data_IF_227022555251
#
_entry.id   IF_227022555251
#
_cell.length_a   1.000
_cell.length_b   1.000
_cell.length_c   1.000
_cell.angle_alpha   90.00
_cell.angle_beta   90.00
_cell.angle_gamma   90.00
#
_symmetry.space_group_name_H-M   'P 1'
#
loop_
_entity.id
_entity.type
_entity.pdbx_description
1 polymer ?
#
# COMPACT_ATOMS: atom_id res chain seq x y z
N UNK A 1 24.19 -5.05 10.52
CA UNK A 1 24.26 -3.65 9.58
C UNK A 1 24.10 -2.94 9.46
N UNK A 2 24.70 -1.70 9.28
CA UNK A 2 24.35 -0.29 9.22
C UNK A 2 23.57 0.02 7.97
N UNK A 3 22.09 0.22 8.05
CA UNK A 3 20.91 0.73 7.15
C UNK A 3 20.81 1.77 6.88
N UNK A 4 21.18 2.64 5.63
CA UNK A 4 20.49 4.11 5.71
C UNK A 4 19.45 3.86 5.03
N UNK A 5 17.97 4.26 5.26
CA UNK A 5 16.54 3.72 4.60
C UNK A 5 16.24 5.48 4.01
N UNK A 6 16.26 5.78 2.90
CA UNK A 6 15.59 7.00 1.93
C UNK A 6 14.68 6.78 1.32
N UNK A 7 13.88 7.49 2.18
CA UNK A 7 12.11 7.35 1.56
C UNK A 7 11.11 8.11 1.07
N UNK A 8 10.77 8.47 0.32
CA UNK A 8 9.64 9.88 -0.70
C UNK A 8 8.71 10.05 0.41
N UNK A 9 8.25 8.73 1.19
CA UNK A 9 7.25 8.85 2.04
C UNK A 9 7.46 8.49 3.33
N UNK A 10 7.02 8.75 4.57
CA UNK A 10 6.88 8.55 5.69
C UNK A 10 6.03 8.79 6.99
N UNK A 11 6.28 8.30 7.97
CA UNK A 11 5.44 8.86 9.02
C UNK A 11 5.52 10.19 9.01
N UNK A 12 4.49 10.96 9.61
CA UNK A 12 2.98 10.53 10.07
C UNK A 12 1.92 10.51 8.76
N UNK A 13 2.61 10.30 7.71
CA UNK A 13 1.56 10.12 6.92
C UNK A 13 1.16 8.49 6.52
N UNK A 14 0.16 8.16 6.34
CA UNK A 14 -0.70 6.82 5.94
C UNK A 14 -0.92 6.14 4.24
N UNK A 15 -0.07 5.00 4.65
CA UNK A 15 0.32 4.23 2.93
C UNK A 15 0.50 2.95 3.35
N UNK A 16 0.36 2.09 2.41
CA UNK A 16 1.24 0.60 2.16
C UNK A 16 2.84 0.79 2.14
N UNK A 17 3.36 1.84 1.73
CA UNK A 17 4.35 1.89 1.52
C UNK A 17 5.28 2.26 3.22
N UNK A 18 4.54 3.09 3.72
CA UNK A 18 4.85 3.70 5.11
C UNK A 18 4.74 2.35 5.89
N UNK A 19 3.98 1.57 6.16
CA UNK A 19 3.36 0.43 6.87
C UNK A 19 4.46 -0.72 6.58
N UNK A 20 4.55 -1.00 5.12
CA UNK A 20 6.39 -1.55 5.22
C UNK A 20 7.16 -1.65 5.43
N UNK A 21 7.80 -0.13 5.27
CA UNK A 21 8.89 0.28 5.73
C UNK A 21 9.14 0.64 7.48
N UNK A 22 7.81 0.90 8.18
CA UNK A 22 7.88 0.63 9.76
C UNK A 22 8.14 -0.69 10.01
N UNK A 23 7.12 -1.40 9.35
CA UNK A 23 7.75 -3.18 10.29
C UNK A 23 9.10 -3.44 9.59
N UNK A 24 9.51 -2.81 8.36
CA UNK A 24 10.99 -3.37 8.08
C UNK A 24 12.52 -3.09 8.96
N UNK A 25 11.90 -1.48 9.14
CA UNK A 25 12.62 -1.17 10.34
C UNK A 25 12.59 -1.44 11.93
N UNK A 26 11.10 -1.71 12.24
CA UNK A 26 11.14 -2.35 13.03
C UNK A 26 12.11 -3.91 13.47
N UNK A 27 11.61 -4.60 11.75
CA UNK A 27 12.36 -6.17 12.20
C UNK A 27 13.72 -5.60 12.00
N UNK A 28 13.96 -5.10 11.22
CA UNK A 28 16.12 -4.77 11.51
C UNK A 28 16.33 -4.66 12.53
N UNK A 29 15.50 -3.54 13.42
CA UNK A 29 16.17 -3.00 15.12
C UNK A 29 15.98 -3.78 15.64
N UNK A 30 15.32 -4.93 15.98
CA UNK A 30 15.09 -6.11 16.84
C UNK A 30 15.99 -7.59 16.05
N UNK A 31 16.74 -7.45 15.18
CA UNK A 31 17.69 -8.46 14.72
C UNK A 31 19.20 -7.88 15.30
N UNK A 32 19.31 -6.51 15.76
CA UNK A 32 20.28 -5.63 15.90
C UNK A 32 21.01 -5.35 15.15
N UNK A 33 20.37 -4.59 13.81
CA UNK A 33 20.87 -3.72 13.04
C UNK A 33 21.09 -2.47 13.45
N UNK A 34 21.66 -1.46 12.81
CA UNK A 34 21.69 0.02 12.90
C UNK A 34 21.22 0.49 11.75
N UNK A 35 19.83 1.66 12.06
CA UNK A 35 19.00 1.93 10.75
C UNK A 35 18.77 3.65 11.16
N UNK A 36 19.33 4.65 10.07
CA UNK A 36 18.87 5.56 10.13
C UNK A 36 17.99 5.88 8.94
N UNK A 37 17.42 7.12 9.26
CA UNK A 37 16.31 7.50 8.15
C UNK A 37 15.89 8.35 7.44
N UNK A 38 16.39 8.75 6.34
CA UNK A 38 16.26 10.15 5.91
C UNK A 38 14.40 10.75 5.05
N UNK A 39 13.74 10.96 5.51
CA UNK A 39 12.31 11.20 5.14
C UNK A 39 11.89 12.55 5.24
N UNK A 40 10.85 13.15 4.24
CA UNK A 40 10.16 14.26 3.84
C UNK A 40 10.11 14.91 5.40
N UNK A 41 10.22 16.21 6.09
CA UNK A 41 10.69 16.48 7.20
C UNK A 41 9.31 17.25 7.56
N UNK A 42 8.00 17.46 7.12
CA UNK A 42 7.03 17.79 7.60
C UNK A 42 6.14 17.23 8.53
N UNK A 43 6.19 17.17 10.07
CA UNK A 43 5.23 16.75 10.82
C UNK A 43 5.72 16.22 11.61
N UNK A 44 7.40 15.42 11.34
CA UNK A 44 8.08 14.46 11.95
C UNK A 44 8.32 14.72 13.08
N UNK A 45 8.54 16.23 13.81
CA UNK A 45 8.74 16.72 15.05
C UNK A 45 7.49 16.38 15.64
N UNK A 46 6.21 16.83 15.14
CA UNK A 46 4.86 16.54 16.12
C UNK A 46 4.28 15.43 16.34
N UNK A 47 4.94 14.55 15.07
CA UNK A 47 4.54 12.89 15.59
C UNK A 47 5.55 12.16 16.24
N UNK A 48 6.59 12.58 16.36
CA UNK A 48 7.58 11.79 17.27
C UNK A 48 7.17 12.52 18.89
N UNK A 49 7.10 13.89 19.50
CA UNK A 49 6.32 14.23 20.54
C UNK A 49 4.96 13.81 20.84
N UNK A 50 4.19 13.24 19.59
CA UNK A 50 2.96 12.50 20.18
C UNK A 50 2.89 11.55 20.14
N UNK A 51 3.98 10.35 20.06
CA UNK A 51 4.00 8.82 19.79
C UNK A 51 4.50 8.59 21.77
N UNK A 52 3.26 8.02 21.67
CA UNK A 52 3.50 7.42 23.31
C UNK A 52 4.59 6.09 23.34
N UNK A 53 5.32 6.12 24.06
CA UNK A 53 6.93 5.29 24.49
C UNK A 53 6.10 4.11 24.57
N UNK A 54 4.96 3.51 25.23
CA UNK A 54 4.26 2.33 25.58
C UNK A 54 3.30 1.48 24.14
N UNK A 55 2.92 2.95 22.88
CA UNK A 55 2.39 2.37 21.78
C UNK A 55 3.67 1.80 20.33
N UNK A 56 4.85 1.20 21.18
CA UNK A 56 5.87 0.93 19.89
C UNK A 56 5.97 1.02 18.46
N UNK A 57 4.39 0.42 18.53
CA UNK A 57 3.69 -0.17 16.73
C UNK A 57 3.71 1.26 15.96
N UNK A 58 4.09 2.41 16.16
CA UNK A 58 3.62 3.71 15.16
C UNK A 58 4.77 4.79 15.46
N UNK A 59 5.92 4.37 16.27
CA UNK A 59 7.15 5.29 15.95
C UNK A 59 8.50 3.77 15.45
N UNK A 60 9.45 3.81 14.90
CA UNK A 60 10.26 3.57 14.45
C UNK A 60 11.39 3.99 15.63
N UNK A 61 12.00 3.04 16.36
CA UNK A 61 13.29 3.68 17.30
C UNK A 61 14.57 3.61 16.59
N UNK A 62 14.52 3.83 15.41
CA UNK A 62 16.10 4.91 14.74
C UNK A 62 15.46 6.19 14.15
N UNK A 63 16.38 6.68 14.10
CA UNK A 63 16.84 8.22 14.28
C UNK A 63 16.34 8.59 12.48
N UNK A 64 15.48 10.16 12.78
CA UNK A 64 14.81 10.32 11.74
C UNK A 64 15.13 11.56 11.38
N UNK A 65 15.95 11.22 9.60
CA UNK A 65 16.23 13.02 9.47
C UNK A 65 15.24 13.53 8.56
N UNK A 66 14.67 14.56 8.83
CA UNK A 66 13.78 15.53 8.39
C UNK A 66 14.23 16.13 6.78
N UNK A 67 14.32 15.93 6.08
CA UNK A 67 14.51 17.12 4.15
C UNK A 67 13.99 17.81 4.23
N UNK A 68 14.41 19.37 4.00
CA UNK A 68 13.30 20.23 3.53
C UNK A 68 12.24 19.70 2.88
N UNK A 69 11.29 20.16 2.60
CA UNK A 69 9.94 19.77 2.49
C UNK A 69 9.04 21.32 1.52
N UNK A 70 8.23 20.97 0.47
CA UNK A 70 7.63 22.08 -0.33
C UNK A 70 6.45 21.19 -0.19
N UNK A 71 4.72 22.14 -0.10
CA UNK A 71 3.25 21.51 -0.63
C UNK A 71 3.39 21.93 -1.71
N UNK A 72 3.19 21.40 -2.55
CA UNK A 72 3.05 21.13 -4.26
C UNK A 72 1.53 21.11 -4.05
N UNK A 73 0.47 22.87 -4.61
CA UNK A 73 -0.86 22.72 -4.37
C UNK A 73 -1.61 21.42 -5.12
N UNK A 74 -1.41 20.91 -5.98
CA UNK A 74 -2.29 19.42 -6.28
C UNK A 74 -2.50 18.48 -5.58
N UNK A 75 -1.21 18.14 -4.75
CA UNK A 75 -1.33 17.06 -3.65
C UNK A 75 -0.99 18.00 -2.14
N UNK A 76 -1.53 18.66 -1.82
CA UNK A 76 -2.11 19.29 -0.34
C UNK A 76 -0.98 18.36 1.16
N UNK A 77 -1.49 16.77 0.53
CA UNK A 77 -1.68 16.40 1.58
C UNK A 77 -0.20 15.75 1.84
N UNK A 78 0.32 15.63 1.19
CA UNK A 78 1.82 15.00 0.56
C UNK A 78 2.84 15.65 0.38
N UNK A 79 4.02 16.01 1.59
CA UNK A 79 5.10 16.84 1.58
C UNK A 79 5.87 16.44 0.31
N UNK A 80 6.79 16.88 -0.26
CA UNK A 80 7.17 16.73 -1.18
C UNK A 80 8.79 17.44 -1.25
N UNK A 81 9.83 16.18 -1.54
CA UNK A 81 11.27 16.96 -0.82
C UNK A 81 12.14 16.58 -2.07
N UNK A 82 12.57 17.96 -2.45
CA UNK A 82 12.88 18.53 -4.38
C UNK A 82 14.27 17.91 -3.85
N UNK A 83 15.02 17.96 -4.93
CA UNK A 83 17.15 17.36 -4.69
C UNK A 83 17.68 18.55 -4.82
N UNK A 84 17.10 19.55 -3.63
CA UNK A 84 18.52 20.79 -3.43
C UNK A 84 19.50 20.61 -3.11
N UNK A 85 20.64 21.17 -3.21
CA UNK A 85 21.84 21.61 -2.13
C UNK A 85 21.76 21.17 -0.98
N UNK A 86 20.76 21.38 -0.13
CA UNK A 86 20.63 21.80 1.29
C UNK A 86 20.38 20.03 1.36
N UNK A 87 19.38 19.38 0.55
CA UNK A 87 19.29 17.96 0.97
C UNK A 87 20.33 17.09 0.58
N UNK A 88 21.11 17.48 -0.25
CA UNK A 88 22.33 16.89 -0.86
C UNK A 88 23.14 16.83 0.31
N UNK A 89 23.48 17.95 1.20
CA UNK A 89 24.76 18.29 1.90
C UNK A 89 23.97 17.40 3.38
N UNK A 90 22.33 17.15 3.15
CA UNK A 90 22.36 17.31 4.15
C UNK A 90 22.60 14.88 4.65
N UNK A 91 21.85 14.59 3.22
CA UNK A 91 22.28 13.64 3.05
C UNK A 91 24.04 12.73 3.18
N UNK A 92 24.73 13.70 2.45
CA UNK A 92 26.28 13.36 2.66
C UNK A 92 26.96 13.24 3.91
N UNK A 93 26.43 14.70 4.77
CA UNK A 93 26.62 14.60 6.21
C UNK A 93 26.17 12.72 6.92
N UNK A 94 25.19 12.82 6.89
CA UNK A 94 23.90 11.40 7.63
C UNK A 94 25.10 10.13 6.98
N UNK A 95 25.47 10.06 6.01
CA UNK A 95 26.24 9.11 5.12
C UNK A 95 27.78 9.10 5.96
N UNK A 96 28.36 10.23 6.13
CA UNK A 96 29.47 10.61 7.13
C UNK A 96 29.94 10.37 8.54
N UNK A 97 28.79 10.38 9.12
CA UNK A 97 29.16 10.59 10.22
C UNK A 97 28.15 8.77 10.98
N UNK A 98 26.95 8.17 9.57
CA UNK A 98 26.43 6.95 10.03
C UNK A 98 27.29 5.62 9.61
N UNK A 99 28.18 6.23 8.46
CA UNK A 99 28.83 4.99 8.04
C UNK A 99 28.34 4.06 7.50
N UNK A 100 26.80 4.14 6.44
CA UNK A 100 26.23 2.43 6.31
C UNK A 100 26.60 1.80 5.27
N UNK A 101 26.26 0.54 5.92
CA UNK A 101 26.86 -0.37 5.07
C UNK A 101 26.21 -1.00 3.24
N UNK A 102 24.64 -0.87 3.72
CA UNK A 102 23.71 -0.32 2.79
C UNK A 102 23.10 0.88 2.81
N UNK A 103 22.42 1.18 1.53
CA UNK A 103 21.80 2.64 1.40
C UNK A 103 20.67 1.81 0.62
N UNK A 104 19.21 1.86 1.26
CA UNK A 104 17.82 1.64 0.38
C UNK A 104 17.39 2.93 0.37
N UNK A 105 16.80 3.26 -0.99
CA UNK A 105 16.38 3.97 -1.75
C UNK A 105 14.62 3.58 -2.04
N UNK A 106 13.82 3.82 -1.07
CA UNK A 106 12.74 3.28 -1.24
C UNK A 106 11.54 4.37 -2.16
N UNK A 107 11.71 4.06 -3.38
CA UNK A 107 10.93 4.50 -4.06
C UNK A 107 11.30 5.96 -5.06
N UNK A 108 12.65 6.12 -5.26
CA UNK A 108 13.46 6.99 -5.40
C UNK A 108 13.02 7.87 -6.85
N UNK A 109 12.44 8.97 -6.39
CA UNK A 109 11.89 9.96 -7.60
C UNK A 109 12.59 11.45 -6.57
N UNK A 110 12.72 12.22 -6.27
CA UNK A 110 12.97 13.22 -5.41
C UNK A 110 14.11 13.28 -4.78
N UNK A 111 13.63 12.68 -3.20
CA UNK A 111 14.58 12.93 -2.44
C UNK A 111 15.76 11.83 -2.84
N UNK A 112 15.49 10.28 -2.88
CA UNK A 112 16.48 8.90 -3.53
C UNK A 112 17.16 9.59 -4.61
N UNK A 113 16.96 11.21 -5.10
CA UNK A 113 18.56 11.18 -6.02
C UNK A 113 19.57 11.43 -5.24
N UNK A 114 19.32 11.75 -4.18
CA UNK A 114 20.31 12.20 -2.94
C UNK A 114 20.88 11.10 -2.51
N UNK A 115 20.48 10.02 -2.33
CA UNK A 115 20.66 8.61 -2.04
C UNK A 115 21.01 7.93 -3.21
N UNK A 116 21.21 8.13 -4.19
CA UNK A 116 21.54 7.27 -5.07
C UNK A 116 22.73 8.32 -5.82
N UNK A 117 22.85 9.43 -5.44
CA UNK A 117 24.36 10.23 -5.56
C UNK A 117 25.34 9.95 -4.51
N UNK A 118 25.29 9.90 -3.43
CA UNK A 118 25.90 9.54 -2.06
C UNK A 118 26.11 7.55 -2.30
N UNK A 119 25.44 7.25 -2.89
CA UNK A 119 25.61 5.88 -2.84
C UNK A 119 27.11 5.30 -3.83
N UNK A 120 26.89 6.42 -4.85
CA UNK A 120 27.82 6.45 -6.23
C UNK A 120 28.68 6.90 -5.45
N UNK A 121 28.95 7.79 -4.71
CA UNK A 121 30.22 8.63 -4.19
C UNK A 121 31.32 8.06 -3.42
N UNK A 122 30.38 7.31 -2.25
CA UNK A 122 30.79 6.57 -1.42
C UNK A 122 30.83 5.10 -2.01
N UNK A 123 30.89 4.82 -2.65
CA UNK A 123 30.98 3.49 -3.50
C UNK A 123 30.34 2.41 -2.03
N UNK A 124 28.78 2.74 -2.08
CA UNK A 124 27.62 2.11 -0.76
C UNK A 124 27.08 1.12 -1.93
N UNK A 125 26.52 -0.30 -1.60
CA UNK A 125 25.71 -0.93 -1.84
C UNK A 125 24.31 -0.23 -2.29
N UNK A 126 23.87 -0.25 -3.03
CA UNK A 126 22.54 0.50 -3.12
C UNK A 126 21.32 -0.49 -3.74
N UNK A 127 20.40 -0.86 -2.41
CA UNK A 127 19.27 -1.55 -3.40
C UNK A 127 18.21 -0.19 -3.12
N UNK A 128 17.16 -0.40 -4.28
CA UNK A 128 16.46 0.26 -4.61
C UNK A 128 14.65 -0.37 -4.95
N UNK A 129 13.83 0.15 -4.02
CA UNK A 129 12.62 -0.60 -3.99
C UNK A 129 11.54 0.22 -5.59
N UNK A 130 10.34 -0.09 -5.98
CA UNK A 130 9.48 0.27 -6.76
C UNK A 130 8.27 0.09 -5.99
N UNK A 131 7.95 0.98 -5.51
CA UNK A 131 6.45 0.43 -4.65
C UNK A 131 5.37 0.64 -5.63
N UNK A 132 4.99 1.97 -6.37
CA UNK A 132 4.42 2.53 -7.32
C UNK A 132 4.54 2.52 -8.75
N UNK A 133 4.18 1.99 -9.87
CA UNK A 133 4.07 2.64 -11.41
C UNK A 133 3.81 3.68 -11.74
N UNK A 134 4.14 4.90 -11.15
CA UNK A 134 4.27 6.25 -11.67
C UNK A 134 3.63 6.54 -12.39
N UNK A 135 4.61 6.07 -13.92
CA UNK A 135 4.58 6.35 -15.43
C UNK A 135 2.62 6.03 -15.86
N UNK A 136 2.30 4.59 -15.05
CA UNK A 136 1.04 4.24 -15.48
C UNK A 136 -0.29 5.21 -14.52
N UNK A 137 -0.03 5.43 -13.15
CA UNK A 137 -0.14 6.45 -12.45
C UNK A 137 -0.62 7.72 -12.97
N UNK A 138 0.02 8.33 -13.86
CA UNK A 138 0.70 9.57 -14.06
C UNK A 138 -0.60 9.58 -15.24
N UNK A 139 -0.35 8.48 -15.98
CA UNK A 139 -1.58 8.20 -17.29
C UNK A 139 -2.80 8.53 -17.41
N UNK A 140 -3.39 8.33 -15.92
CA UNK A 140 -4.47 8.43 -15.36
C UNK A 140 -5.14 9.70 -15.56
N UNK A 141 -4.40 10.72 -15.00
CA UNK A 141 -4.27 12.20 -14.79
C UNK A 141 -3.87 13.07 -16.28
N UNK A 142 -5.20 13.43 -17.34
CA UNK A 142 -5.11 13.63 -18.37
C UNK A 142 -4.33 14.80 -18.16
N UNK A 143 -4.05 16.31 -17.49
CA UNK A 143 -3.50 17.05 -17.42
C UNK A 143 -1.88 16.89 -17.14
N UNK A 144 -1.30 15.57 -16.66
CA UNK A 144 0.05 14.92 -16.94
C UNK A 144 0.67 13.78 -17.42
N UNK A 145 -0.63 13.59 -18.45
CA UNK A 145 -0.37 12.23 -19.30
C UNK A 145 1.24 12.04 -19.81
N UNK A 146 1.21 14.08 -20.39
CA UNK A 146 2.63 14.06 -21.43
C UNK A 146 3.75 13.94 -20.12
N UNK A 147 3.75 13.96 -19.09
CA UNK A 147 4.73 13.65 -18.33
C UNK A 147 5.48 12.01 -18.12
N UNK A 148 4.06 11.10 -18.56
CA UNK A 148 4.67 10.02 -18.08
C UNK A 148 6.25 9.44 -18.17
N UNK A 149 6.39 9.52 -20.00
CA UNK A 149 7.65 9.11 -20.41
C UNK A 149 9.45 9.59 -20.03
N UNK A 150 8.73 10.88 -19.34
CA UNK A 150 9.91 11.38 -18.52
C UNK A 150 10.22 10.93 -17.54
N UNK A 151 9.27 10.67 -16.66
CA UNK A 151 8.72 9.73 -14.81
C UNK A 151 9.75 8.35 -15.55
N UNK A 152 8.97 8.02 -16.60
CA UNK A 152 9.71 6.39 -16.83
C UNK A 152 11.34 6.58 -17.11
N UNK A 153 11.71 7.65 -17.97
CA UNK A 153 13.10 7.50 -17.91
C UNK A 153 14.09 8.16 -16.67
N UNK A 154 12.77 9.05 -15.74
CA UNK A 154 13.44 9.26 -14.71
C UNK A 154 13.82 8.00 -13.94
N UNK A 155 12.86 7.34 -13.64
CA UNK A 155 13.24 6.06 -12.50
C UNK A 155 13.97 5.24 -12.66
N UNK A 156 14.07 5.01 -14.16
CA UNK A 156 14.49 4.03 -14.86
C UNK A 156 16.18 4.79 -14.50
N UNK A 157 16.56 5.82 -15.09
CA UNK A 157 17.94 6.11 -14.67
C UNK A 157 18.31 6.24 -13.23
N UNK A 158 17.13 6.04 -12.04
CA UNK A 158 17.82 6.11 -10.90
C UNK A 158 17.52 4.61 -10.41
N UNK A 159 16.87 3.70 -10.90
CA UNK A 159 16.96 2.53 -10.70
C UNK A 159 17.83 1.51 -11.53
N UNK A 160 18.91 1.82 -12.37
CA UNK A 160 20.14 1.69 -13.14
C UNK A 160 20.97 1.45 -12.25
N UNK A 161 21.08 2.22 -11.41
CA UNK A 161 22.97 2.75 -10.70
C UNK A 161 22.69 1.76 -9.14
N UNK A 162 21.57 1.10 -8.92
CA UNK A 162 21.28 -0.45 -8.02
C UNK A 162 21.63 -1.33 -8.08
N UNK A 163 22.39 -1.79 -7.66
CA UNK A 163 22.87 -3.44 -7.65
C UNK A 163 21.59 -4.34 -7.50
N UNK A 164 20.80 -4.32 -6.63
CA UNK A 164 19.39 -4.53 -6.56
C UNK A 164 17.84 -3.83 -6.72
N UNK A 165 17.04 -4.47 -7.38
CA UNK A 165 15.73 -4.06 -7.57
C UNK A 165 14.40 -4.61 -7.15
N UNK A 166 14.22 -3.61 -5.88
CA UNK A 166 13.07 -4.73 -5.09
C UNK A 166 11.55 -4.28 -5.66
N UNK A 167 10.57 -5.31 -6.06
CA UNK A 167 9.69 -4.93 -6.34
C UNK A 167 8.09 -5.93 -5.75
N UNK A 168 7.46 -5.67 -5.60
CA UNK A 168 5.84 -5.80 -4.73
C UNK A 168 5.38 -7.30 -5.21
N UNK A 169 5.39 -7.85 -7.00
CA UNK A 169 4.52 -8.55 -7.15
C UNK A 169 5.46 -8.87 -8.59
N UNK A 170 4.88 -10.62 -8.81
CA UNK A 170 5.50 -10.60 -10.91
C UNK A 170 5.10 -9.64 -11.57
N UNK A 171 3.96 -8.98 -11.79
CA UNK A 171 3.41 -7.65 -12.23
C UNK A 171 4.71 -6.75 -12.54
N UNK A 172 4.58 -6.43 -11.24
CA UNK A 172 5.71 -5.43 -11.14
C UNK A 172 6.72 -5.63 -11.33
N UNK A 173 7.46 -7.36 -11.53
CA UNK A 173 8.68 -7.11 -12.20
C UNK A 173 8.73 -7.24 -13.84
N UNK A 174 7.78 -7.90 -14.10
CA UNK A 174 7.49 -7.76 -15.62
C UNK A 174 7.59 -6.82 -16.01
N UNK A 175 6.84 -5.30 -15.30
CA UNK A 175 6.72 -3.74 -15.56
C UNK A 175 8.16 -3.24 -15.35
N UNK A 176 8.94 -3.26 -14.36
CA UNK A 176 10.45 -3.28 -14.46
C UNK A 176 10.94 -3.15 -15.46
N UNK A 177 11.25 -4.22 -15.57
CA UNK A 177 11.74 -5.65 -16.93
C UNK A 177 11.84 -4.43 -18.25
N UNK A 178 10.46 -4.32 -18.47
CA UNK A 178 10.01 -3.45 -19.19
C UNK A 178 10.15 -2.02 -19.53
N UNK A 179 11.00 -1.39 -18.08
CA UNK A 179 11.65 -0.63 -18.11
C UNK A 179 12.93 -0.22 -18.03
N UNK A 180 13.54 -1.65 -18.37
CA UNK A 180 15.29 -1.55 -18.21
C UNK A 180 15.05 -1.80 -16.99
N UNK A 181 15.10 -2.29 -16.29
CA UNK A 181 15.36 -2.45 -14.52
C UNK A 181 15.94 -3.99 -14.72
N UNK A 182 17.37 -3.70 -14.28
CA UNK A 182 17.88 -5.22 -14.35
C UNK A 182 17.68 -5.51 -12.59
N UNK A 183 18.39 -7.00 -12.35
CA UNK A 183 18.19 -7.66 -11.01
C UNK A 183 17.29 -6.93 -10.11
N UNK A 184 15.93 -7.52 -10.88
CA UNK A 184 14.59 -7.10 -10.37
C UNK A 184 14.26 -8.25 -9.12
N UNK A 185 13.45 -7.93 -8.02
CA UNK A 185 13.57 -9.17 -7.39
C UNK A 185 12.48 -9.28 -6.56
N UNK A 186 11.35 -10.06 -6.30
CA UNK A 186 10.34 -9.57 -6.19
C UNK A 186 10.15 -9.77 -4.66
N UNK A 187 9.50 -8.78 -3.51
CA UNK A 187 9.81 -9.08 -2.38
C UNK A 187 8.10 -9.63 -1.55
N UNK A 188 8.29 -10.39 -0.51
CA UNK A 188 6.43 -10.73 -0.55
C UNK A 188 5.60 -9.52 0.03
N UNK A 189 4.47 -9.85 -0.01
CA UNK A 189 3.34 -8.94 0.68
C UNK A 189 3.24 -9.26 2.39
N UNK A 190 2.56 -8.70 3.32
CA UNK A 190 2.39 -9.10 4.46
C UNK A 190 1.12 -8.67 4.63
N UNK A 191 0.44 -8.65 5.61
CA UNK A 191 -0.19 -8.12 6.90
C UNK A 191 0.02 -8.55 8.61
N UNK A 192 -0.83 -7.60 9.14
CA UNK A 192 -0.72 -8.20 11.08
C UNK A 192 -2.36 -8.90 10.84
N UNK A 193 -2.52 -10.47 10.90
CA UNK A 193 -3.02 -11.42 11.28
C UNK A 193 -3.44 -11.35 12.53
N UNK A 194 -2.83 -10.60 13.49
CA UNK A 194 -3.47 -10.15 14.77
C UNK A 194 -4.17 -8.95 15.11
N UNK A 195 -3.73 -8.34 14.20
CA UNK A 195 -4.81 -6.74 14.03
C UNK A 195 -6.17 -7.20 13.42
N UNK A 196 -6.06 -7.98 12.06
CA UNK A 196 -6.71 -8.30 11.15
C UNK A 196 -7.45 -9.83 11.25
N UNK A 197 -8.04 -10.16 12.10
CA UNK A 197 -8.74 -11.26 12.29
C UNK A 197 -10.39 -11.72 12.23
N UNK A 198 -11.00 -12.68 11.92
CA UNK A 198 -12.29 -12.85 11.72
C UNK A 198 -13.53 -12.37 13.01
N UNK A 199 -12.91 -12.23 14.00
CA UNK A 199 -13.60 -12.35 15.58
C UNK A 199 -13.89 -13.79 15.94
N UNK A 200 -14.44 -13.47 17.11
CA UNK A 200 -14.93 -14.84 17.84
C UNK A 200 -16.49 -15.09 17.34
N UNK A 201 -17.18 -14.40 16.93
CA UNK A 201 -18.06 -15.31 16.31
C UNK A 201 -18.32 -14.36 14.59
N UNK A 202 -18.14 -15.22 13.84
CA UNK A 202 -18.50 -14.24 12.38
C UNK A 202 -19.42 -13.43 12.24
N UNK A 203 -20.01 -12.35 12.05
CA UNK A 203 -20.63 -11.35 11.86
C UNK A 203 -21.71 -11.26 10.88
N UNK A 204 -21.89 -12.19 10.38
CA UNK A 204 -23.03 -12.82 9.18
C UNK A 204 -24.04 -13.55 9.63
N UNK A 205 -24.47 -13.52 11.28
CA UNK A 205 -25.64 -13.86 11.92
C UNK A 205 -26.71 -12.87 11.11
N UNK A 206 -27.75 -12.91 10.98
CA UNK A 206 -28.89 -12.44 10.54
C UNK A 206 -29.38 -11.57 12.05
N UNK A 207 -29.69 -10.16 12.23
CA UNK A 207 -30.55 -10.28 12.95
C UNK A 207 -32.05 -10.62 12.97
N UNK A 208 -32.24 -11.07 14.33
CA UNK A 208 -33.95 -11.73 14.42
C UNK A 208 -34.83 -10.40 13.77
N UNK A 209 -35.45 -11.08 12.49
CA UNK A 209 -36.78 -10.62 12.01
C UNK A 209 -36.79 -10.50 10.01
N UNK A 210 -37.79 -10.50 9.47
CA UNK A 210 -38.08 -11.16 8.36
C UNK A 210 -37.60 -10.61 6.97
N UNK A 211 -36.71 -9.21 7.71
CA UNK A 211 -35.98 -8.51 6.43
C UNK A 211 -35.11 -8.75 5.57
N UNK A 212 -35.28 -9.18 4.07
CA UNK A 212 -33.76 -9.44 3.58
C UNK A 212 -32.40 -8.38 4.00
N UNK A 213 -31.74 -8.79 4.62
CA UNK A 213 -30.54 -8.04 4.91
C UNK A 213 -29.74 -7.75 3.60
N UNK A 214 -29.40 -6.64 3.73
CA UNK A 214 -28.46 -6.11 2.94
C UNK A 214 -27.15 -6.97 2.94
N UNK A 215 -26.65 -6.51 1.44
CA UNK A 215 -25.23 -6.93 1.40
C UNK A 215 -24.22 -5.78 1.57
N UNK A 216 -23.57 -5.53 2.72
CA UNK A 216 -22.56 -4.60 3.26
C UNK A 216 -21.07 -4.95 2.35
N UNK A 217 -20.89 -4.13 1.57
CA UNK A 217 -19.63 -3.53 1.11
C UNK A 217 -18.66 -2.86 1.55
N UNK A 218 -17.84 -2.90 1.36
CA UNK A 218 -16.05 -2.29 2.36
C UNK A 218 -15.72 -1.92 0.90
N UNK A 219 -15.06 -1.09 0.60
CA UNK A 219 -13.80 -0.47 0.51
C UNK A 219 -13.15 0.84 1.13
N UNK A 220 -11.45 0.33 1.54
CA UNK A 220 -10.41 0.90 2.35
C UNK A 220 -9.52 1.75 1.35
N UNK A 221 -9.22 2.58 1.70
CA UNK A 221 -8.04 3.29 0.87
C UNK A 221 -8.25 4.46 0.13
N UNK A 222 -6.90 5.20 -0.41
CA UNK A 222 -7.08 6.85 -0.76
C UNK A 222 -8.49 7.01 -1.67
N UNK A 223 -9.07 8.04 -1.74
CA UNK A 223 -10.31 8.31 -2.57
C UNK A 223 -10.01 9.01 -3.71
N UNK A 224 -9.32 8.55 -4.29
CA UNK A 224 -8.37 9.13 -5.70
C UNK A 224 -8.83 8.31 -7.08
N UNK A 225 -8.27 8.99 -8.15
CA UNK A 225 -8.98 8.77 -9.58
C UNK A 225 -8.50 7.03 -9.72
N UNK A 226 -7.10 6.69 -9.43
CA UNK A 226 -7.03 5.53 -9.76
C UNK A 226 -7.13 4.70 -9.18
N UNK A 227 -8.23 5.19 -8.02
CA UNK A 227 -9.17 3.30 -7.46
C UNK A 227 -10.46 3.34 -7.80
N UNK A 228 -11.08 4.02 -9.00
CA UNK A 228 -11.57 3.90 -9.99
C UNK A 228 -13.29 3.67 -9.45
N UNK A 229 -12.97 4.37 -8.14
CA UNK A 229 -14.48 4.00 -6.92
C UNK A 229 -15.77 4.57 -7.82
N UNK A 230 -16.04 5.42 -9.01
CA UNK A 230 -17.22 5.77 -9.98
C UNK A 230 -17.22 4.71 -10.79
N UNK A 231 -17.23 3.61 -10.87
CA UNK A 231 -17.34 2.30 -11.29
C UNK A 231 -18.10 1.93 -10.36
N UNK A 232 -18.27 1.87 -9.25
CA UNK A 232 -19.49 1.49 -8.21
C UNK A 232 -20.46 2.78 -8.35
N UNK A 233 -20.53 3.24 -8.92
CA UNK A 233 -21.85 5.02 -8.82
C UNK A 233 -22.80 4.34 -9.57
N UNK A 234 -22.95 3.76 -10.86
CA UNK A 234 -24.02 3.39 -11.29
C UNK A 234 -24.89 1.73 -10.41
N UNK A 235 -24.28 1.06 -9.81
CA UNK A 235 -24.56 0.21 -9.35
C UNK A 235 -25.14 0.57 -8.13
N UNK A 236 -25.03 1.14 -7.12
CA UNK A 236 -25.33 1.94 -6.19
C UNK A 236 -26.38 2.71 -6.42
N UNK A 237 -26.92 3.08 -7.43
CA UNK A 237 -28.55 4.19 -7.78
C UNK A 237 -28.80 3.16 -8.44
N UNK A 238 -29.07 1.75 -8.52
CA UNK A 238 -29.80 1.00 -9.10
C UNK A 238 -30.53 -0.57 -8.06
N UNK A 239 -29.09 -0.56 -6.82
CA UNK A 239 -29.44 -1.45 -5.95
C UNK A 239 -29.74 -1.50 -4.40
N UNK A 240 -30.89 -1.37 -4.29
CA UNK A 240 -31.10 -1.21 -2.76
C UNK A 240 -30.92 -2.33 -1.83
N UNK A 241 -30.77 -3.46 -2.04
CA UNK A 241 -29.99 -4.30 -1.34
C UNK A 241 -28.72 -4.78 -1.01
N UNK A 242 -27.92 -3.27 -1.41
CA UNK A 242 -26.30 -3.06 -1.19
C UNK A 242 -26.78 -1.78 -0.20
N UNK A 243 -25.38 -2.40 0.82
CA UNK A 243 -25.12 -1.05 1.45
C UNK A 243 -22.91 -0.94 0.95
N UNK A 244 -23.03 0.37 0.92
CA UNK A 244 -21.16 0.62 1.18
C UNK A 244 -20.63 1.57 2.09
N UNK A 245 -19.47 1.17 2.50
CA UNK A 245 -18.88 1.91 3.25
C UNK A 245 -17.57 2.08 2.52
N UNK A 246 -17.35 3.41 2.43
CA UNK A 246 -15.89 3.77 1.65
C UNK A 246 -14.91 4.54 3.21
N UNK A 247 -14.00 3.68 3.83
CA UNK A 247 -12.67 4.34 4.38
C UNK A 247 -11.68 4.88 4.08
N UNK A 248 -11.80 5.88 4.47
CA UNK A 248 -10.05 7.25 4.06
C UNK A 248 -10.36 8.01 3.40
N UNK A 249 -9.77 9.02 2.92
CA UNK A 249 -9.83 10.14 2.58
C UNK A 249 -9.00 10.77 1.32
N UNK A 250 -9.11 11.41 0.49
CA UNK A 250 -8.41 11.79 -0.86
C UNK A 250 -9.32 12.89 -1.73
N UNK A 251 -8.14 13.31 -2.89
CA UNK A 251 -8.88 14.33 -3.49
C UNK A 251 -10.21 14.31 -4.27
N UNK A 252 -10.54 13.15 -4.54
CA UNK A 252 -12.22 12.82 -5.40
C UNK A 252 -13.36 12.32 -3.94
N UNK A 253 -12.84 12.92 -2.83
CA UNK A 253 -13.77 12.42 -1.65
C UNK A 253 -14.77 13.67 -2.19
N UNK A 254 -15.04 14.96 -1.96
CA UNK A 254 -16.08 15.76 -2.20
C UNK A 254 -16.98 14.85 -3.62
N UNK A 255 -16.36 15.13 -4.78
CA UNK A 255 -16.80 14.22 -6.36
C UNK A 255 -18.04 13.34 -5.89
N UNK A 256 -16.99 12.05 -5.29
CA UNK A 256 -17.53 11.23 -4.61
C UNK A 256 -19.43 11.24 -3.61
N UNK A 257 -18.88 12.16 -3.07
CA UNK A 257 -19.63 12.22 -2.02
C UNK A 257 -21.24 12.91 -2.72
N UNK A 258 -20.65 14.20 -3.78
CA UNK A 258 -21.76 14.27 -4.79
C UNK A 258 -22.46 13.11 -5.22
N UNK A 259 -21.65 11.98 -5.90
CA UNK A 259 -22.00 11.26 -7.02
C UNK A 259 -22.91 10.13 -6.46
N UNK A 260 -22.35 9.99 -5.12
CA UNK A 260 -23.12 8.55 -4.49
C UNK A 260 -24.13 8.79 -3.70
N UNK A 261 -24.84 10.72 -3.98
CA UNK A 261 -25.63 11.05 -3.48
C UNK A 261 -27.23 10.73 -3.61
N UNK A 262 -27.91 10.11 -2.67
CA UNK A 262 -29.59 9.57 -2.29
C UNK A 262 -29.12 7.84 -2.59
N UNK A 263 -27.98 7.49 -2.74
CA UNK A 263 -27.17 5.96 -2.46
C UNK A 263 -27.25 5.82 -1.24
N UNK A 264 -27.32 4.35 -0.68
CA UNK A 264 -26.88 3.40 0.64
C UNK A 264 -25.04 4.07 0.75
N UNK A 265 -24.57 4.83 0.32
CA UNK A 265 -23.10 5.17 0.62
C UNK A 265 -22.89 5.84 1.97
N UNK A 266 -21.78 4.86 2.65
CA UNK A 266 -21.25 6.20 3.88
C UNK A 266 -19.86 6.13 4.18
N UNK A 267 -19.29 7.25 3.64
CA UNK A 267 -17.82 7.67 3.93
C UNK A 267 -17.63 8.17 5.39
N UNK A 268 -16.96 6.71 5.86
CA UNK A 268 -16.44 6.79 7.31
C UNK A 268 -15.30 7.77 7.32
N UNK A 269 -14.86 8.53 6.68
CA UNK A 269 -13.38 9.10 6.50
C UNK A 269 -11.86 8.12 6.92
N UNK A 270 -11.00 9.08 7.53
CA UNK A 270 -9.54 7.87 8.02
C UNK A 270 -9.78 6.78 9.03
N UNK A 271 -9.93 5.55 8.75
CA UNK A 271 -10.25 4.37 10.16
C UNK A 271 -8.58 3.69 10.24
N UNK A 272 -7.88 3.51 11.37
CA UNK A 272 -7.03 2.98 12.18
C UNK A 272 -7.08 1.96 13.08
N UNK A 273 -5.95 1.10 12.87
CA UNK A 273 -5.95 0.28 14.10
C UNK A 273 -7.04 -0.80 14.70
N UNK A 274 -7.20 -0.86 15.43
CA UNK A 274 -8.97 -1.73 15.99
C UNK A 274 -10.12 -0.91 15.52
N UNK A 275 -10.08 0.26 14.83
CA UNK A 275 -11.44 0.78 14.43
C UNK A 275 -11.46 0.15 13.11
N UNK A 276 -10.59 0.34 11.58
CA UNK A 276 -10.39 -0.09 10.73
C UNK A 276 -10.73 -2.06 11.25
N UNK A 277 -9.83 -2.19 11.73
CA UNK A 277 -10.11 -4.19 11.69
C UNK A 277 -11.48 -4.25 12.19
N UNK A 278 -12.21 -3.33 13.02
CA UNK A 278 -13.83 -4.12 13.59
C UNK A 278 -14.42 -3.52 12.20
N UNK A 279 -14.04 -2.31 11.28
CA UNK A 279 -14.76 -1.89 9.94
C UNK A 279 -14.90 -2.87 9.19
N UNK A 280 -13.51 -3.94 8.99
CA UNK A 280 -13.22 -5.49 7.84
C UNK A 280 -14.84 -6.38 8.42
N UNK A 281 -14.38 -6.34 9.88
CA UNK A 281 -15.34 -8.03 10.23
C UNK A 281 -16.76 -7.32 10.28
N UNK A 282 -17.14 -6.14 10.29
CA UNK A 282 -18.18 -5.24 10.03
C UNK A 282 -18.98 -5.85 9.16
N UNK A 283 -18.29 -6.02 7.58
CA UNK A 283 -18.85 -5.96 6.55
C UNK A 283 -18.91 -7.50 5.53
N UNK A 284 -19.56 -7.76 4.78
CA UNK A 284 -19.96 -8.98 4.13
C UNK A 284 -19.06 -9.07 2.80
N UNK A 285 -18.83 -8.36 1.74
CA UNK A 285 -17.29 -8.16 1.14
C UNK A 285 -16.40 -6.94 1.21
N UNK A 286 -15.40 -7.46 0.80
CA UNK A 286 -14.34 -6.00 0.15
C UNK A 286 -14.34 -5.44 -1.11
N UNK A 287 -14.79 -4.84 -1.74
CA UNK A 287 -14.92 -4.95 -3.14
C UNK A 287 -13.50 -3.92 -3.43
N UNK A 288 -12.94 -3.84 -4.56
CA UNK A 288 -12.02 -3.78 -4.74
C UNK A 288 -11.86 -3.07 -6.31
N UNK A 289 -12.31 -2.24 -7.04
CA UNK A 289 -12.32 -1.79 -8.51
C UNK A 289 -11.43 -1.48 -8.80
N UNK A 290 -10.42 -1.10 -8.36
CA UNK A 290 -8.41 -0.46 -8.65
C UNK A 290 -7.99 -1.64 -9.48
N UNK A 291 -7.46 -1.48 -10.97
CA UNK A 291 -6.58 -2.30 -11.65
C UNK A 291 -5.36 -1.65 -11.56
N UNK A 292 -4.89 -0.62 -11.08
CA UNK A 292 -3.43 0.03 -11.08
C UNK A 292 -2.96 -0.51 -9.54
N UNK A 293 -3.84 -1.05 -8.68
CA UNK A 293 -2.91 -1.54 -7.59
C UNK A 293 -1.81 -2.46 -7.54
N UNK A 294 -0.48 -1.80 -6.74
CA UNK A 294 1.28 -2.26 -6.62
C UNK A 294 0.95 -3.00 -5.56
N UNK A 295 0.69 -2.54 -4.31
CA UNK A 295 0.88 -3.44 -3.27
C UNK A 295 -0.27 -4.16 -2.23
N UNK A 296 -1.17 -3.65 -2.61
CA UNK A 296 -2.70 -4.35 -2.20
C UNK A 296 -2.80 -4.62 -0.87
N UNK A 297 -2.40 -4.08 -0.14
CA UNK A 297 -2.38 -4.94 1.46
C UNK A 297 -3.63 -4.79 1.87
N UNK A 298 -4.32 -4.14 1.39
CA UNK A 298 -6.17 -3.89 1.79
C UNK A 298 -6.73 -4.48 1.44
N UNK A 299 -6.31 -5.75 0.59
CA UNK A 299 -6.95 -6.84 0.21
C UNK A 299 -6.34 -8.07 1.11
N UNK A 300 -5.02 -7.88 1.53
CA UNK A 300 -4.90 -9.23 2.52
C UNK A 300 -5.33 -8.94 4.09
N UNK A 301 -5.73 -7.38 4.15
CA UNK A 301 -6.53 -6.92 5.79
C UNK A 301 -7.77 -7.86 5.43
N UNK A 302 -8.15 -7.85 4.28
CA UNK A 302 -9.66 -8.04 4.01
C UNK A 302 -9.54 -9.49 4.07
N UNK A 303 -9.04 -10.25 3.41
CA UNK A 303 -8.55 -12.23 3.93
C UNK A 303 -8.31 -12.20 5.02
N UNK A 304 -7.61 -11.70 5.50
CA UNK A 304 -6.84 -11.75 7.00
C UNK A 304 -7.97 -11.42 8.25
N UNK A 305 -8.98 -10.61 7.54
CA UNK A 305 -9.82 -10.11 8.85
C UNK A 305 -11.55 -11.26 8.27
N UNK A 306 -11.44 -12.23 7.38
CA UNK A 306 -12.75 -13.42 7.21
C UNK A 306 -13.36 -12.44 6.30
N UNK A 307 -12.96 -11.64 5.46
CA UNK A 307 -13.39 -10.77 4.69
C UNK A 307 -13.82 -10.58 2.93
N UNK A 308 -14.18 -11.88 2.71
CA UNK A 308 -14.20 -11.88 1.22
C UNK A 308 -13.84 -11.07 -0.06
N UNK A 309 -12.47 -10.93 -0.84
CA UNK A 309 -12.43 -9.61 -1.69
C UNK A 309 -13.40 -9.91 -2.97
N UNK A 310 -13.54 -9.25 -3.81
CA UNK A 310 -14.65 -8.95 -4.70
C UNK A 310 -13.66 -7.85 -5.63
N UNK A 311 -12.50 -7.74 -6.49
CA UNK A 311 -11.70 -7.60 -6.81
C UNK A 311 -11.63 -7.13 -8.08
N UNK A 312 -11.62 -6.07 -9.19
CA UNK A 312 -10.86 -5.75 -10.77
C UNK A 312 -9.86 -6.82 -11.09
N UNK A 313 -10.28 -7.35 -11.97
CA UNK A 313 -9.19 -8.10 -13.01
C UNK A 313 -7.90 -7.42 -13.17
N UNK A 314 -6.69 -7.87 -12.36
CA UNK A 314 -5.16 -7.25 -12.82
C UNK A 314 -4.34 -7.89 -12.78
N UNK A 315 -3.26 -8.03 -12.89
CA UNK A 315 -1.96 -8.83 -12.72
C UNK A 315 -2.12 -8.73 -11.53
N UNK A 316 -1.52 -7.87 -10.39
CA UNK A 316 -1.24 -7.92 -8.89
C UNK A 316 -2.53 -8.39 -8.14
N UNK A 317 -3.91 -8.01 -8.74
CA UNK A 317 -4.97 -8.90 -7.91
C UNK A 317 -5.10 -10.40 -8.53
N UNK A 318 -5.04 -10.66 -9.69
CA UNK A 318 -5.01 -12.36 -9.78
C UNK A 318 -3.35 -13.07 -9.32
N UNK A 319 -2.54 -12.23 -9.04
CA UNK A 319 -1.61 -12.64 -7.93
C UNK A 319 -2.14 -13.04 -6.45
N UNK A 320 -3.12 -12.36 -5.99
CA UNK A 320 -3.69 -12.29 -4.73
C UNK A 320 -4.89 -13.19 -3.93
N UNK A 321 -5.44 -13.27 -5.49
CA UNK A 321 -6.91 -13.64 -5.12
C UNK A 321 -7.18 -15.11 -6.52
N UNK A 322 -7.57 -16.33 -6.04
CA UNK A 322 -7.58 -17.32 -6.90
C UNK A 322 -9.60 -16.96 -6.95
N UNK A 323 -9.91 -16.86 -8.12
CA UNK A 323 -10.71 -16.75 -8.54
C UNK A 323 -12.39 -17.86 -7.89
N UNK A 324 -13.27 -17.57 -7.26
CA UNK A 324 -14.03 -18.18 -7.02
C UNK A 324 -13.93 -18.89 -5.68
N UNK A 325 -12.14 -19.40 -5.17
CA UNK A 325 -11.94 -19.58 -3.70
C UNK A 325 -10.95 -19.02 -3.13
N UNK A 326 -10.35 -18.10 -2.93
CA UNK A 326 -9.93 -16.89 -1.91
C UNK A 326 -10.31 -15.46 -2.02
N UNK A 327 -11.25 -15.43 -3.05
CA UNK A 327 -12.08 -14.43 -3.42
C UNK A 327 -12.97 -14.21 -4.76
N UNK A 328 -13.08 -12.99 -5.33
CA UNK A 328 -13.97 -12.68 -6.76
C UNK A 328 -13.20 -12.09 -7.58
N UNK A 329 -12.96 -12.30 -8.99
CA UNK A 329 -12.53 -11.16 -9.91
C UNK A 329 -13.18 -10.88 -11.21
N UNK A 330 -13.59 -9.66 -11.06
CA UNK A 330 -14.38 -9.41 -11.89
C UNK A 330 -13.82 -8.71 -13.20
N UNK A 331 -14.06 -8.43 -14.75
CA UNK A 331 -13.93 -7.75 -15.62
C UNK A 331 -14.56 -6.07 -16.21
N UNK A 332 -15.82 -6.64 -16.10
CA UNK A 332 -16.78 -5.60 -16.06
C UNK A 332 -17.76 -5.42 -14.69
N UNK A 333 -18.83 -4.24 -15.42
CA UNK A 333 -19.57 -4.23 -14.25
C UNK A 333 -20.85 -5.04 -14.45
N UNK A 334 -20.96 -5.61 -15.52
CA UNK A 334 -21.76 -6.94 -15.64
C UNK A 334 -21.75 -7.55 -14.60
N UNK A 335 -20.27 -8.13 -15.04
CA UNK A 335 -19.87 -9.45 -14.70
C UNK A 335 -19.60 -8.99 -12.65
N UNK A 336 -19.51 -7.93 -12.58
CA UNK A 336 -19.48 -7.29 -10.63
C UNK A 336 -21.03 -7.59 -10.43
N UNK A 337 -22.00 -7.49 -11.08
CA UNK A 337 -23.55 -7.41 -11.37
C UNK A 337 -23.74 -9.12 -10.96
N UNK A 338 -23.41 -9.86 -11.41
CA UNK A 338 -23.41 -10.83 -11.73
C UNK A 338 -23.13 -11.99 -10.55
N UNK A 339 -21.83 -11.32 -10.04
CA UNK A 339 -20.93 -11.84 -8.84
C UNK A 339 -21.79 -11.45 -7.83
N UNK A 340 -22.40 -10.19 -7.72
CA UNK A 340 -23.37 -9.56 -6.63
C UNK A 340 -24.67 -9.94 -6.49
N UNK A 341 -25.19 -10.64 -7.58
CA UNK A 341 -26.21 -11.34 -7.28
C UNK A 341 -26.44 -12.51 -6.63
N UNK A 342 -25.19 -13.30 -7.08
CA UNK A 342 -25.10 -14.69 -6.58
C UNK A 342 -24.73 -14.55 -5.30
N UNK A 343 -23.77 -13.49 -4.69
CA UNK A 343 -23.65 -13.41 -3.18
C UNK A 343 -24.57 -13.11 -1.97
N UNK A 344 -25.14 -12.37 -2.85
CA UNK A 344 -26.69 -11.70 -2.01
C UNK A 344 -28.10 -12.82 -1.89
N UNK A 345 -27.68 -13.42 -2.80
CA UNK A 345 -29.17 -14.79 -2.67
C UNK A 345 -28.65 -15.31 -0.87
N UNK A 346 -29.71 -16.17 -0.35
CA UNK A 346 -29.13 -16.83 0.72
C UNK A 346 -28.57 -18.26 0.49
N UNK A 347 -28.41 -19.03 -0.56
CA UNK A 347 -27.07 -19.53 -1.14
C UNK A 347 -25.97 -19.48 -1.32
N UNK A 348 -25.71 -17.73 -1.30
CA UNK A 348 -24.60 -16.79 -1.46
C UNK A 348 -23.58 -16.57 -0.69
N UNK A 349 -24.69 -17.18 1.03
CA UNK A 349 -23.84 -16.86 2.37
C UNK A 349 -22.87 -17.91 2.69
N UNK A 350 -23.23 -19.49 2.01
CA UNK A 350 -22.52 -20.24 2.38
C UNK A 350 -21.44 -20.45 1.09
N UNK A 351 -21.05 -19.78 0.42
CA UNK A 351 -20.46 -19.58 -0.44
C UNK A 351 -19.52 -18.52 -0.55
N UNK A 352 -19.84 -17.45 0.35
CA UNK A 352 -18.72 -16.33 1.10
C UNK A 352 -18.46 -16.94 2.36
N UNK A 353 -18.68 -17.43 3.14
CA UNK A 353 -17.87 -18.03 4.73
C UNK A 353 -16.73 -19.30 3.68
N UNK A 354 -17.10 -19.83 3.11
CA UNK A 354 -15.99 -20.92 2.33
C UNK A 354 -15.24 -19.93 1.44
N UNK A 355 -15.38 -18.97 1.03
CA UNK A 355 -14.70 -18.07 0.28
C UNK A 355 -13.47 -17.20 1.17
N UNK A 356 -14.27 -17.14 2.23
CA UNK A 356 -13.80 -16.15 3.51
C UNK A 356 -12.85 -16.89 4.55
N UNK A 357 -13.15 -18.13 4.98
CA UNK A 357 -12.45 -19.24 5.21
C UNK A 357 -10.97 -19.32 4.48
N UNK A 358 -10.76 -19.34 3.20
CA UNK A 358 -9.76 -20.36 2.23
C UNK A 358 -8.95 -18.49 2.31
N UNK A 359 -9.60 -17.53 2.07
CA UNK A 359 -9.21 -16.21 2.07
C UNK A 359 -8.16 -15.99 3.68
N UNK A 360 -8.76 -16.30 4.61
CA UNK A 360 -8.35 -16.12 5.96
C UNK A 360 -6.60 -17.16 5.94
N UNK A 361 -7.03 -18.11 5.47
CA UNK A 361 -5.83 -19.20 5.31
C UNK A 361 -4.74 -19.13 4.36
N UNK A 362 -5.05 -18.59 3.41
CA UNK A 362 -4.07 -17.67 2.56
C UNK A 362 -3.14 -16.61 3.16
N UNK A 363 -4.00 -15.67 3.75
CA UNK A 363 -3.32 -14.41 4.37
C UNK A 363 -2.73 -14.44 5.07
N UNK A 364 -2.38 -15.78 6.32
CA UNK A 364 -1.91 -16.46 7.19
C UNK A 364 -0.92 -16.59 7.08
N UNK A 365 -0.31 -17.03 5.52
CA UNK A 365 0.94 -17.43 5.04
C UNK A 365 1.57 -16.34 4.70
N UNK A 366 1.58 -14.75 5.20
CA UNK A 366 1.86 -13.88 4.93
C UNK A 366 1.94 -12.56 6.17
N UNK A 367 3.52 -13.05 6.21
CA UNK A 367 3.90 -12.39 7.86
C UNK A 367 4.84 -10.97 7.51
N UNK A 368 4.49 -10.46 8.54
CA UNK A 368 5.75 -9.17 8.08
C UNK A 368 7.34 -9.46 8.81
N UNK A 369 7.10 -10.73 9.38
CA UNK A 369 8.51 -10.67 9.42
C UNK A 369 9.35 -11.39 8.22
N UNK A 370 8.68 -12.43 7.79
CA UNK A 370 8.79 -13.41 6.34
C UNK A 370 9.43 -11.71 5.10
N UNK A 371 8.18 -10.95 5.33
CA UNK A 371 8.82 -9.89 3.92
C UNK A 371 9.54 -8.96 4.76
N UNK A 372 10.10 -8.83 5.51
CA UNK A 372 11.42 -8.22 6.31
C UNK A 372 12.52 -8.58 5.53
N UNK A 373 12.86 -10.06 5.85
CA UNK A 373 13.89 -10.78 5.84
C UNK A 373 13.84 -10.95 4.20
N UNK A 374 13.22 -10.77 3.32
CA UNK A 374 13.13 -10.99 1.77
C UNK A 374 14.07 -9.48 1.53
N UNK A 375 13.78 -8.59 2.26
CA UNK A 375 14.95 -7.22 2.38
C UNK A 375 16.46 -7.21 2.93
N UNK A 376 16.59 -8.21 4.33
CA UNK A 376 17.81 -8.49 4.47
C UNK A 376 18.32 -9.22 3.96
N UNK A 377 18.08 -10.23 2.94
CA UNK A 377 18.61 -11.36 2.35
C UNK A 377 19.15 -10.21 0.97
N UNK A 378 17.95 -9.38 0.61
CA UNK A 378 18.61 -8.03 -0.52
C UNK A 378 19.85 -7.59 -0.30
N UNK A 379 19.67 -6.92 1.04
CA UNK A 379 20.96 -6.47 1.64
C UNK A 379 22.10 -7.61 1.78
N UNK A 380 21.97 -8.33 1.84
CA UNK A 380 23.44 -9.35 2.34
C UNK A 380 23.74 -9.88 0.61
N UNK A 381 22.90 -9.78 -0.09
CA UNK A 381 22.92 -9.89 -1.31
C UNK A 381 23.64 -8.79 -2.21
N UNK A 382 23.45 -7.43 -1.82
CA UNK A 382 23.95 -6.19 -2.02
C UNK A 382 25.52 -6.26 -1.61
N UNK A 383 26.05 -6.50 -0.46
CA UNK A 383 27.19 -5.96 0.04
C UNK A 383 27.91 -7.70 -0.56
N UNK A 384 27.70 -8.61 -1.07
CA UNK A 384 28.20 -9.35 -1.68
C UNK A 384 28.81 -9.14 -3.21
N UNK A 385 28.00 -8.18 -3.58
CA UNK A 385 28.13 -7.69 -5.08
C UNK A 385 27.25 -8.93 -6.07
N UNK A 386 26.22 -9.51 -5.65
CA UNK A 386 26.09 -10.32 -6.67
C UNK A 386 24.27 -9.84 -7.01
#
# INVERSE_FOLDING_TARGET
MRVLLVTETFVPSVDGVVTRLTHLVDHLLSEGHEVEIIAPGLGIDEYEAASDPKNSRQSPGAPIHGAPTVRVPFYPSRPWSLPTPSVHRMTERVVREFRPDVIHAAQPILLGRAAVRAARRHRIPLVASYHTNLPAYLSRYRAWAWSAPLIARATRRMHRDAQINAVTSEAMRSEARALGLEHVHVVRRAVDTRLFHPGEEPTLAPPHGTQTRRLRLLFVGRLAAEKDLNRLVPLMHRRDDLELTLVGDGPQRANLERDFRGTRTHFAGVLRGEKLAQTYRDHDLFVFPSVTETLGLVLLEAMASGLPPLAARSGPTMEQIVDGDTGFLFGDENELEQILDALARTSGKELRLRVAAAARDEAEKHSWAAASEDFVDLYRRALAGV
#
